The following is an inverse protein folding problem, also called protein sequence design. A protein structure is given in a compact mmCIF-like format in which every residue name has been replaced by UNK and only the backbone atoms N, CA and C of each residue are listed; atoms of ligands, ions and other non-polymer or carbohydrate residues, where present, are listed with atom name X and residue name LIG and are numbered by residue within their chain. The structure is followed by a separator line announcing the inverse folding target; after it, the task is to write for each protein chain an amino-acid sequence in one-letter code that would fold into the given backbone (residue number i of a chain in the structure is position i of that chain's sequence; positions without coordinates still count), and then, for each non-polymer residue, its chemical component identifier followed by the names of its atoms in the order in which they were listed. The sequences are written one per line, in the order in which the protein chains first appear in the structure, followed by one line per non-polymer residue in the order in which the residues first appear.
data_IF_910966179236
#
_entry.id   IF_910966179236
#
_cell.length_a   1.000
_cell.length_b   1.000
_cell.length_c   1.000
_cell.angle_alpha   90.00
_cell.angle_beta   90.00
_cell.angle_gamma   90.00
#
_symmetry.space_group_name_H-M   'P 1'
#
loop_
_entity.id
_entity.type
_entity.pdbx_description
1 polymer ?
#
# COMPACT_ATOMS: atom_id res chain seq x y z
N UNK A 1 36.98 4.33 -4.31
CA UNK A 1 35.20 4.35 -4.11
C UNK A 1 35.14 4.47 -2.54
N UNK A 2 34.74 4.97 -1.83
CA UNK A 2 34.41 4.96 0.11
C UNK A 2 34.07 3.66 0.10
N UNK A 3 34.71 2.85 1.64
CA UNK A 3 33.92 1.68 1.91
C UNK A 3 32.34 1.73 2.59
N UNK A 4 31.99 3.29 2.72
CA UNK A 4 30.19 3.59 3.43
C UNK A 4 29.64 3.99 2.10
N UNK A 5 29.75 4.15 0.82
CA UNK A 5 29.35 4.09 -0.53
C UNK A 5 28.94 2.60 -1.10
N UNK A 6 29.61 1.68 -1.00
CA UNK A 6 29.51 0.14 -0.88
C UNK A 6 28.42 -0.46 -0.22
N UNK A 7 28.78 -0.50 1.25
CA UNK A 7 27.97 -0.90 1.66
C UNK A 7 26.40 -0.75 1.97
N UNK A 8 26.32 0.96 1.55
CA UNK A 8 25.02 1.45 1.33
C UNK A 8 24.49 0.48 0.10
N UNK A 9 25.45 0.48 -0.95
CA UNK A 9 24.51 -0.08 -1.94
C UNK A 9 24.58 -1.08 -1.82
N UNK A 10 24.96 -2.28 -1.10
CA UNK A 10 25.09 -3.55 -1.13
C UNK A 10 23.63 -3.62 -0.07
N UNK A 11 23.06 -3.12 1.32
CA UNK A 11 22.01 -2.40 1.58
C UNK A 11 20.50 -2.75 1.19
N UNK A 12 20.91 -1.28 -0.18
CA UNK A 12 20.01 -1.03 -0.92
C UNK A 12 19.76 -1.87 -1.86
N UNK A 13 20.27 -2.94 -2.34
CA UNK A 13 20.29 -3.86 -3.52
C UNK A 13 19.72 -4.98 -2.52
N UNK A 14 19.73 -5.74 -1.25
CA UNK A 14 19.64 -6.54 -0.52
C UNK A 14 18.15 -6.29 -0.10
N UNK A 15 17.22 -5.10 0.27
CA UNK A 15 15.95 -4.75 0.17
C UNK A 15 15.15 -4.62 -1.08
N UNK A 16 16.03 -4.35 -2.27
CA UNK A 16 15.04 -4.04 -3.41
C UNK A 16 14.99 -5.42 -4.14
N UNK A 17 15.74 -6.85 -3.45
CA UNK A 17 15.84 -7.99 -4.56
C UNK A 17 14.77 -8.88 -3.19
N UNK A 18 14.01 -8.31 -2.17
CA UNK A 18 13.56 -9.01 -1.26
C UNK A 18 12.16 -9.94 -1.47
N UNK A 19 11.91 -11.25 -1.50
CA UNK A 19 10.76 -11.75 -1.41
C UNK A 19 10.33 -12.19 -0.15
N UNK A 20 8.80 -13.18 -0.21
CA UNK A 20 7.94 -13.45 0.71
C UNK A 20 8.86 -14.74 1.34
N UNK A 21 9.82 -15.12 0.27
CA UNK A 21 10.17 -16.40 1.02
C UNK A 21 10.92 -16.93 2.32
N UNK A 22 10.74 -17.49 3.46
CA UNK A 22 11.49 -17.30 4.58
C UNK A 22 13.23 -17.53 3.99
N UNK A 23 13.10 -18.35 3.03
CA UNK A 23 15.02 -18.66 2.82
C UNK A 23 15.64 -17.50 2.65
N UNK A 24 14.74 -16.30 1.72
CA UNK A 24 15.04 -14.63 1.23
C UNK A 24 14.93 -13.98 1.97
N UNK A 25 14.21 -13.81 3.23
CA UNK A 25 13.99 -13.09 4.38
C UNK A 25 15.48 -13.85 5.03
N UNK A 26 15.53 -14.53 5.53
CA UNK A 26 16.35 -15.20 6.78
C UNK A 26 18.16 -15.03 6.14
N UNK A 27 17.97 -14.88 4.99
CA UNK A 27 19.45 -14.49 4.38
C UNK A 27 20.14 -13.48 4.25
N UNK A 28 18.60 -12.37 3.76
CA UNK A 28 19.05 -10.88 3.78
C UNK A 28 19.37 -10.77 5.49
N UNK A 29 18.03 -10.67 6.18
CA UNK A 29 18.34 -10.49 7.67
C UNK A 29 19.88 -10.66 7.99
N UNK A 30 20.80 -11.79 8.06
CA UNK A 30 21.67 -12.77 8.26
C UNK A 30 22.87 -12.05 7.78
N UNK A 31 22.65 -11.12 6.63
CA UNK A 31 23.37 -10.79 5.61
C UNK A 31 23.54 -9.42 6.30
N UNK A 32 22.35 -8.30 6.69
CA UNK A 32 22.21 -7.37 7.22
C UNK A 32 23.20 -7.17 8.55
N UNK A 33 22.56 -8.10 9.14
CA UNK A 33 23.41 -8.30 10.79
C UNK A 33 24.86 -8.31 11.00
N UNK A 34 25.54 -9.05 9.28
CA UNK A 34 27.16 -8.70 9.58
C UNK A 34 27.56 -7.19 9.81
N UNK A 35 26.79 -6.59 9.57
CA UNK A 35 27.20 -5.04 9.50
C UNK A 35 26.62 -3.97 10.39
N UNK A 36 26.93 -4.36 11.89
CA UNK A 36 26.27 -3.52 12.61
C UNK A 36 26.21 -2.37 12.81
N UNK A 37 27.57 -1.92 12.67
CA UNK A 37 28.15 -0.33 12.43
C UNK A 37 27.70 0.66 11.51
N UNK A 38 26.92 -0.06 10.39
CA UNK A 38 25.83 0.49 9.85
C UNK A 38 24.30 0.70 9.96
N UNK A 39 23.86 0.30 11.31
CA UNK A 39 22.78 0.59 11.63
C UNK A 39 21.81 1.44 11.60
N UNK A 40 22.16 2.57 11.40
CA UNK A 40 21.49 4.13 11.40
C UNK A 40 21.24 3.79 9.99
N UNK A 41 22.57 3.84 8.42
CA UNK A 41 22.05 3.66 7.14
C UNK A 41 21.02 2.56 6.92
N UNK A 42 21.06 1.17 7.61
CA UNK A 42 20.41 0.58 7.23
C UNK A 42 19.32 0.76 7.49
N UNK A 43 18.63 1.17 8.79
CA UNK A 43 17.22 1.77 9.28
C UNK A 43 16.41 2.52 8.36
N UNK A 44 17.40 3.74 8.00
CA UNK A 44 17.09 4.77 6.87
C UNK A 44 16.89 4.02 5.95
N UNK A 45 17.83 3.00 4.88
CA UNK A 45 17.53 2.88 3.83
C UNK A 45 16.21 1.69 3.69
N UNK A 46 15.99 1.23 4.73
CA UNK A 46 14.98 0.35 4.97
C UNK A 46 13.71 1.10 4.43
N UNK A 47 13.34 2.13 5.61
CA UNK A 47 12.44 3.14 5.52
C UNK A 47 12.15 3.97 3.87
N UNK A 48 13.53 4.14 2.89
CA UNK A 48 13.04 4.82 2.15
C UNK A 48 12.50 3.35 0.77
N UNK A 49 13.33 2.22 1.03
CA UNK A 49 12.23 1.37 0.74
C UNK A 49 11.48 0.88 0.68
N UNK A 50 10.74 1.04 1.70
CA UNK A 50 9.70 0.67 2.82
C UNK A 50 8.22 1.72 1.89
N UNK A 51 8.44 3.09 1.97
CA UNK A 51 8.02 4.11 1.32
C UNK A 51 8.04 3.85 -0.25
N UNK A 52 8.85 3.71 -0.83
CA UNK A 52 8.75 3.36 -2.67
C UNK A 52 8.32 1.59 -3.17
N UNK A 53 7.55 1.13 -2.10
CA UNK A 53 7.42 0.52 -1.97
C UNK A 53 6.14 -0.04 -3.05
N UNK A 54 5.86 -0.24 -4.67
CA UNK A 54 5.11 -0.27 -5.25
C UNK A 54 3.77 -1.44 -4.51
N UNK A 55 4.42 -2.38 -4.78
CA UNK A 55 3.67 -3.57 -3.99
C UNK A 55 3.33 -3.71 -2.45
N UNK A 56 1.95 -3.88 -2.19
CA UNK A 56 2.11 -4.55 -0.39
C UNK A 56 2.41 -5.92 -0.04
N UNK A 57 2.81 -6.56 -0.79
CA UNK A 57 3.76 -7.60 -0.59
C UNK A 57 5.04 -7.31 -0.35
N UNK A 58 5.70 -6.53 -0.97
CA UNK A 58 7.02 -6.27 -0.44
C UNK A 58 7.22 -5.28 0.69
N UNK A 59 5.89 -4.46 1.00
CA UNK A 59 6.00 -3.84 2.36
C UNK A 59 5.78 -4.89 3.56
N UNK A 60 4.85 -6.03 2.86
CA UNK A 60 5.36 -6.91 4.30
C UNK A 60 6.83 -7.76 4.26
N UNK A 61 7.56 -7.87 2.90
CA UNK A 61 8.87 -8.65 3.33
C UNK A 61 9.53 -8.11 3.68
N UNK A 62 9.66 -6.38 3.48
CA UNK A 62 10.35 -5.61 4.59
C UNK A 62 10.05 -5.97 5.77
N UNK A 63 9.22 -5.67 6.77
CA UNK A 63 8.72 -6.01 7.38
C UNK A 63 8.75 -7.41 7.81
N UNK A 64 9.19 -7.79 7.75
CA UNK A 64 9.57 -9.24 8.42
C UNK A 64 10.98 -9.55 7.96
N UNK A 65 11.96 -9.22 7.25
CA UNK A 65 13.31 -8.73 7.51
C UNK A 65 13.75 -8.22 8.53
N UNK A 66 12.76 -6.81 8.72
CA UNK A 66 12.82 -6.16 10.50
C UNK A 66 12.64 -7.04 11.59
N UNK A 67 11.60 -7.74 11.35
CA UNK A 67 11.01 -8.91 12.11
C UNK A 67 12.21 -9.60 12.83
N UNK A 68 12.96 -10.51 12.08
CA UNK A 68 13.95 -11.39 11.81
C UNK A 68 15.47 -10.56 12.52
N UNK A 69 15.93 -8.96 12.06
CA UNK A 69 16.69 -8.32 12.41
C UNK A 69 16.35 -8.56 13.40
N UNK A 70 15.10 -7.46 14.16
CA UNK A 70 14.87 -7.53 15.66
C UNK A 70 15.01 -8.62 16.68
N UNK A 71 14.47 -9.58 16.49
CA UNK A 71 14.40 -10.91 17.14
C UNK A 71 15.82 -11.63 17.12
N UNK A 72 17.35 -11.30 16.36
CA UNK A 72 18.58 -11.71 16.05
C UNK A 72 19.17 -11.02 16.69
N UNK A 73 19.08 -9.69 16.59
CA UNK A 73 20.47 -8.82 16.78
C UNK A 73 21.13 -9.54 17.53
N UNK A 74 20.11 -9.49 19.23
CA UNK A 74 21.06 -10.04 20.32
C UNK A 74 21.88 -11.28 20.27
N UNK A 75 21.70 -12.18 19.18
CA UNK A 75 22.45 -13.29 19.00
C UNK A 75 23.31 -13.45 18.30
N UNK A 76 23.47 -12.04 17.78
CA UNK A 76 24.55 -11.71 16.90
C UNK A 76 25.59 -10.76 17.43
N UNK A 77 25.08 -10.48 18.79
CA UNK A 77 25.99 -9.60 19.78
C UNK A 77 26.20 -7.92 19.70
N UNK A 78 25.00 -7.46 18.45
CA UNK A 78 24.66 -6.34 18.25
C UNK A 78 22.98 -5.89 18.61
N UNK A 79 22.53 -5.84 19.71
CA UNK A 79 21.25 -5.77 20.42
C UNK A 79 21.23 -3.96 20.16
N UNK A 80 22.05 -3.43 19.83
CA UNK A 80 22.30 -1.86 19.44
C UNK A 80 21.16 -1.44 18.36
N UNK A 81 21.07 -2.66 17.12
CA UNK A 81 20.78 -2.32 15.85
C UNK A 81 19.02 -1.70 15.83
N UNK A 82 18.24 -2.62 17.11
CA UNK A 82 17.02 -3.22 17.13
C UNK A 82 16.33 -1.16 17.80
N UNK A 83 17.44 -0.86 18.36
CA UNK A 83 17.01 0.63 19.10
C UNK A 83 16.80 1.81 17.57
N UNK A 84 17.74 1.29 16.53
CA UNK A 84 18.14 2.20 14.81
C UNK A 84 16.36 1.81 14.72
N UNK A 85 15.91 1.08 14.71
CA UNK A 85 14.15 0.52 14.44
C UNK A 85 13.04 1.12 14.59
N UNK A 86 13.37 1.84 15.32
CA UNK A 86 11.93 2.07 16.70
C UNK A 86 11.46 3.43 15.86
N UNK A 87 12.22 4.75 15.51
CA UNK A 87 11.07 5.54 14.85
C UNK A 87 11.56 5.49 13.07
N UNK A 88 12.09 4.17 12.53
CA UNK A 88 11.72 4.23 11.26
C UNK A 88 10.05 3.58 10.96
N UNK A 89 10.21 2.48 11.96
CA UNK A 89 8.99 1.65 12.52
C UNK A 89 7.24 2.43 12.28
N UNK A 90 7.58 3.07 12.99
CA UNK A 90 7.03 4.67 14.11
C UNK A 90 5.87 5.18 12.43
N UNK A 91 7.46 5.37 11.31
CA UNK A 91 7.15 6.11 10.17
C UNK A 91 6.43 5.62 9.22
N UNK A 92 7.14 4.27 8.48
CA UNK A 92 6.78 3.22 7.63
C UNK A 92 5.05 2.72 7.88
N UNK A 93 4.71 2.90 9.19
CA UNK A 93 3.15 2.39 9.43
C UNK A 93 2.45 3.70 8.88
N UNK A 94 2.61 4.79 8.84
CA UNK A 94 2.21 6.17 8.36
C UNK A 94 2.02 5.60 6.30
N UNK A 95 3.02 4.79 5.49
CA UNK A 95 3.02 4.66 4.27
C UNK A 95 2.17 2.95 4.50
N UNK A 96 1.88 2.90 5.40
CA UNK A 96 1.48 1.06 5.16
C UNK A 96 0.26 1.22 4.09
N UNK A 97 -0.14 0.47 3.50
CA UNK A 97 -1.41 0.35 2.62
C UNK A 97 -1.83 -0.07 3.29
N UNK A 98 -3.79 0.30 3.04
CA UNK A 98 -4.65 -0.66 3.94
C UNK A 98 -5.14 -1.89 2.75
N UNK A 99 -5.56 -2.86 3.75
CA UNK A 99 -6.13 -4.07 2.27
C UNK A 99 -5.71 -5.03 3.48
N UNK A 100 -5.61 -6.73 2.49
CA UNK A 100 -5.49 -7.81 3.08
C UNK A 100 -3.73 -8.34 3.94
N UNK A 101 -3.33 -7.29 4.03
CA UNK A 101 -2.22 -7.35 4.95
C UNK A 101 -2.42 -6.90 6.24
N UNK A 102 -3.07 -5.73 6.35
CA UNK A 102 -2.86 -5.47 8.25
C UNK A 102 -2.87 -6.08 8.99
N UNK A 103 -3.84 -7.36 8.38
CA UNK A 103 -4.83 -8.27 9.29
C UNK A 103 -2.86 -9.30 9.96
N UNK A 104 -1.98 -9.25 9.11
CA UNK A 104 -1.01 -10.26 8.63
C UNK A 104 0.31 -9.02 10.30
N UNK A 105 0.06 -7.93 9.54
CA UNK A 105 0.95 -6.81 10.46
C UNK A 105 0.47 -6.47 11.84
N UNK A 106 -0.85 -6.31 11.69
CA UNK A 106 -1.40 -6.07 13.13
C UNK A 106 -0.95 -7.57 14.10
N UNK A 107 -1.22 -8.85 13.72
CA UNK A 107 -0.78 -9.89 14.34
C UNK A 107 0.64 -9.84 14.76
N UNK A 108 1.82 -9.87 13.99
CA UNK A 108 2.91 -9.21 13.94
C UNK A 108 3.66 -8.18 14.66
N UNK A 109 3.09 -7.02 15.36
CA UNK A 109 2.81 -6.19 16.12
C UNK A 109 2.26 -6.99 17.50
N UNK A 110 1.10 -7.55 17.50
CA UNK A 110 0.88 -7.93 18.52
C UNK A 110 1.45 -8.86 19.42
N UNK A 111 2.44 -9.89 18.33
CA UNK A 111 3.36 -10.81 19.21
C UNK A 111 4.53 -10.11 19.41
N UNK A 112 5.56 -8.80 18.64
CA UNK A 112 6.46 -7.91 19.21
C UNK A 112 6.11 -7.29 21.11
N UNK A 113 4.68 -6.60 21.03
CA UNK A 113 3.96 -6.86 22.39
C UNK A 113 3.74 -7.63 23.63
N UNK A 114 3.57 -8.98 22.68
CA UNK A 114 3.94 -10.41 23.70
C UNK A 114 5.07 -10.54 23.97
N UNK A 115 5.84 -10.64 22.78
CA UNK A 115 7.39 -10.63 23.68
C UNK A 115 8.27 -9.46 24.32
N UNK A 116 7.92 -8.29 24.60
CA UNK A 116 8.46 -7.14 25.44
C UNK A 116 9.51 -6.69 24.33
N UNK A 117 9.13 -6.71 22.79
CA UNK A 117 10.26 -6.37 21.91
C UNK A 117 10.55 -5.15 21.85
N UNK A 118 9.72 -4.31 22.06
CA UNK A 118 9.62 -2.82 22.45
C UNK A 118 9.05 -2.18 24.01
N UNK A 119 9.10 -1.08 24.25
CA UNK A 119 8.15 -0.69 25.63
C UNK A 119 7.04 -0.56 24.91
N UNK A 120 5.99 -0.97 25.93
CA UNK A 120 4.82 -0.76 26.04
C UNK A 120 3.93 0.47 25.17
N UNK A 121 4.83 1.54 25.57
CA UNK A 121 4.33 2.98 24.93
C UNK A 121 4.17 2.51 23.32
N UNK A 122 5.78 2.35 22.81
CA UNK A 122 5.59 2.31 21.36
C UNK A 122 4.67 1.77 20.83
N UNK A 123 4.48 -0.07 21.37
CA UNK A 123 3.49 -1.09 21.05
C UNK A 123 2.31 -0.42 20.81
N UNK A 124 1.82 0.13 21.84
CA UNK A 124 0.02 1.38 22.12
C UNK A 124 0.26 1.87 20.65
N UNK A 125 1.62 2.52 20.29
CA UNK A 125 1.07 3.72 19.42
C UNK A 125 1.42 2.76 18.01
N UNK A 126 1.85 2.03 17.91
CA UNK A 126 2.27 1.22 16.55
C UNK A 126 0.67 0.48 16.75
N UNK A 127 0.04 -0.25 17.49
CA UNK A 127 -0.90 -0.73 17.53
C UNK A 127 -2.62 -0.03 17.04
N UNK A 128 -2.60 1.09 17.85
CA UNK A 128 -3.45 2.44 17.46
C UNK A 128 -3.31 2.77 16.30
N UNK A 129 -1.65 2.75 15.52
CA UNK A 129 -1.85 3.66 13.78
C UNK A 129 -2.65 2.51 13.47
N UNK A 130 -1.82 1.16 13.26
CA UNK A 130 -2.93 0.02 12.64
C UNK A 130 -4.23 -0.17 12.41
N UNK A 131 -4.70 -0.30 13.99
CA UNK A 131 -5.81 -0.29 13.88
C UNK A 131 -7.33 0.93 13.35
N UNK A 132 -6.55 2.22 13.22
CA UNK A 132 -7.09 3.28 12.57
C UNK A 132 -7.00 3.13 11.06
N UNK A 133 -5.96 2.41 10.68
CA UNK A 133 -6.04 2.09 8.88
C UNK A 133 -6.70 1.11 8.75
N UNK A 134 -6.39 -0.08 9.27
CA UNK A 134 -7.90 -1.31 9.81
C UNK A 134 -9.06 -0.59 9.68
N UNK A 135 -9.78 -0.09 10.47
CA UNK A 135 -10.97 0.53 10.49
C UNK A 135 -11.22 1.90 9.20
N UNK A 136 -10.17 2.87 8.77
CA UNK A 136 -10.45 3.32 7.63
C UNK A 136 -10.78 1.67 6.23
N UNK A 137 -10.52 0.67 6.20
CA UNK A 137 -11.01 -0.22 5.71
C UNK A 137 -11.78 -0.94 6.40
N UNK A 138 -12.42 -0.64 7.86
CA UNK A 138 -13.05 -1.53 8.27
C UNK A 138 -14.84 -0.65 8.33
N UNK A 139 -15.37 0.54 8.52
CA UNK A 139 -16.12 0.90 7.87
C UNK A 139 -16.89 0.07 7.59
N UNK A 140 -16.10 -0.70 6.37
CA UNK A 140 -17.62 -1.43 5.31
C UNK A 140 -17.70 -2.85 5.90
N UNK A 141 -17.11 -3.23 7.37
CA UNK A 141 -17.20 -4.46 8.02
C UNK A 141 -18.07 -5.22 9.38
N UNK A 142 -18.08 -4.27 9.79
CA UNK A 142 -18.50 -4.35 11.01
C UNK A 142 -19.98 -3.93 11.96
N UNK A 143 -20.56 -2.78 11.25
CA UNK A 143 -21.91 -2.13 11.75
C UNK A 143 -23.18 -1.62 10.65
N UNK A 144 -23.50 -3.01 10.38
CA UNK A 144 -24.63 -3.10 9.54
C UNK A 144 -25.71 -4.22 10.13
N UNK A 145 -26.55 -3.86 10.95
CA UNK A 145 -27.78 -4.20 11.25
C UNK A 145 -28.57 -4.37 9.57
N UNK A 146 -28.88 -5.29 9.55
CA UNK A 146 -29.46 -5.95 8.41
C UNK A 146 -30.69 -5.35 7.30
N UNK A 147 -30.88 -4.12 7.74
CA UNK A 147 -31.83 -3.03 7.25
C UNK A 147 -30.94 -1.66 6.63
N UNK A 148 -29.95 -1.40 6.86
CA UNK A 148 -29.65 -0.27 6.05
C UNK A 148 -28.93 -0.86 5.02
N UNK A 149 -27.97 -1.97 5.13
CA UNK A 149 -27.29 -2.61 3.57
C UNK A 149 -28.33 -2.72 2.85
N UNK A 150 -29.33 -2.99 2.73
CA UNK A 150 -30.41 -3.01 1.00
C UNK A 150 -30.49 -1.76 0.88
N UNK A 151 -30.77 -0.58 1.53
CA UNK A 151 -31.01 0.46 0.58
C UNK A 151 -29.74 1.16 -0.41
N UNK A 152 -28.29 1.01 0.58
CA UNK A 152 -26.79 1.15 -0.05
C UNK A 152 -26.84 0.22 -1.49
N UNK A 153 -27.11 -0.87 -1.52
CA UNK A 153 -26.72 -1.73 -2.41
C UNK A 153 -27.27 -1.68 -3.75
N UNK A 154 -28.70 -1.05 -3.47
CA UNK A 154 -29.31 -0.76 -4.91
C UNK A 154 -29.31 0.38 -5.49
N UNK A 155 -28.19 1.32 -4.73
CA UNK A 155 -27.21 2.58 -5.32
C UNK A 155 -26.09 2.44 -5.95
N UNK A 156 -25.62 0.75 -6.36
CA UNK A 156 -24.36 0.82 -6.49
C UNK A 156 -24.48 0.48 -8.26
N UNK A 157 -23.66 1.45 -8.93
CA UNK A 157 -24.17 0.81 -10.81
C UNK A 157 -23.20 0.91 -11.03
N UNK A 158 -22.13 -0.29 -11.48
CA UNK A 158 -21.16 -0.58 -12.07
C UNK A 158 -20.89 0.33 -13.29
N UNK A 159 -21.37 0.75 -14.03
CA UNK A 159 -21.16 1.86 -14.70
C UNK A 159 -20.87 3.43 -14.45
N UNK A 160 -21.15 3.69 -13.73
CA UNK A 160 -21.01 4.71 -12.89
C UNK A 160 -20.23 4.80 -12.30
N UNK A 161 -19.19 3.94 -11.86
CA UNK A 161 -17.82 3.92 -11.01
C UNK A 161 -16.36 3.55 -11.96
N UNK A 162 -16.81 2.68 -13.51
CA UNK A 162 -16.30 2.76 -14.68
C UNK A 162 -16.28 4.20 -15.40
N UNK A 163 -16.99 5.17 -14.95
CA UNK A 163 -17.45 6.53 -15.89
C UNK A 163 -16.34 7.43 -14.73
N UNK A 164 -16.31 7.84 -13.24
CA UNK A 164 -15.65 7.63 -12.60
C UNK A 164 -14.02 7.71 -12.42
N UNK A 165 -13.78 5.97 -12.93
CA UNK A 165 -12.69 6.08 -13.09
C UNK A 165 -12.12 6.52 -14.45
N UNK A 166 -12.72 6.73 -15.33
CA UNK A 166 -12.07 7.53 -16.62
C UNK A 166 -11.77 8.79 -16.40
N UNK A 167 -12.75 9.55 -15.70
CA UNK A 167 -12.84 11.08 -14.76
C UNK A 167 -11.25 10.96 -14.12
N UNK A 168 -11.25 10.19 -13.26
CA UNK A 168 -9.61 10.57 -13.01
C UNK A 168 -8.51 9.58 -13.46
N UNK A 169 -8.65 9.13 -14.29
CA UNK A 169 -7.85 8.99 -15.24
C UNK A 169 -7.40 10.47 -16.29
N UNK A 170 -8.34 10.99 -16.91
CA UNK A 170 -8.38 11.92 -17.71
C UNK A 170 -7.64 13.09 -16.67
N UNK A 171 -8.44 13.47 -16.09
CA UNK A 171 -7.14 14.38 -14.49
C UNK A 171 -6.09 14.37 -14.52
N UNK A 172 -5.96 12.76 -14.05
CA UNK A 172 -4.29 12.54 -14.23
C UNK A 172 -3.59 12.88 -15.24
N UNK A 173 -3.84 12.03 -16.88
CA UNK A 173 -3.42 12.65 -17.72
C UNK A 173 -3.30 14.04 -18.13
N UNK A 174 -4.38 14.56 -18.11
CA UNK A 174 -4.37 16.26 -18.18
C UNK A 174 -3.40 17.28 -17.41
N UNK A 175 -3.29 16.46 -15.91
CA UNK A 175 -2.64 16.95 -15.06
C UNK A 175 -0.64 16.86 -15.17
N UNK A 176 0.23 17.79 -15.81
CA UNK A 176 1.60 17.25 -15.71
C UNK A 176 2.62 17.26 -14.53
N UNK A 177 3.35 16.56 -14.15
CA UNK A 177 4.16 16.05 -12.74
C UNK A 177 4.63 17.29 -13.34
N UNK A 178 4.54 18.26 -12.19
CA UNK A 178 5.23 19.55 -12.18
C UNK A 178 6.14 19.49 -11.29
N UNK A 179 7.34 19.65 -11.86
CA UNK A 179 8.31 19.71 -10.22
C UNK A 179 8.72 21.00 -10.14
N UNK A 180 9.32 21.03 -8.34
CA UNK A 180 9.47 22.20 -7.86
C UNK A 180 10.41 23.20 -8.29
N UNK A 181 11.37 22.90 -9.69
CA UNK A 181 12.19 23.56 -10.42
C UNK A 181 11.03 24.32 -11.42
N UNK A 182 10.57 23.70 -11.94
CA UNK A 182 9.04 24.07 -12.59
C UNK A 182 8.43 25.74 -11.69
N UNK A 183 8.20 25.47 -10.56
CA UNK A 183 7.11 26.24 -10.15
C UNK A 183 7.72 27.58 -9.56
N UNK A 184 8.87 27.71 -9.22
CA UNK A 184 9.29 28.91 -8.26
C UNK A 184 11.02 29.17 -9.25
N UNK A 185 10.45 30.79 -9.29
CA UNK A 185 11.75 31.29 -9.94
C UNK A 185 12.84 30.88 -9.59
N UNK A 186 14.16 31.31 -10.32
CA UNK A 186 15.61 31.29 -9.88
C UNK A 186 15.86 32.32 -8.70
N UNK A 187 15.00 33.18 -8.75
CA UNK A 187 15.06 34.59 -7.84
C UNK A 187 14.34 33.82 -6.55
N UNK A 188 13.45 33.46 -6.01
CA UNK A 188 12.76 32.99 -5.45
C UNK A 188 14.11 31.75 -3.97
N UNK A 189 14.94 31.71 -4.67
CA UNK A 189 15.36 30.57 -4.15
C UNK A 189 16.77 31.03 -3.15
N UNK A 190 16.75 32.57 -3.36
CA UNK A 190 17.17 33.43 -2.60
C UNK A 190 16.69 34.64 -1.06
N UNK A 191 17.32 34.93 -0.31
CA UNK A 191 16.72 35.65 0.95
C UNK A 191 16.43 36.95 0.02
N UNK A 192 15.02 37.16 0.43
CA UNK A 192 14.44 38.70 0.26
C UNK A 192 15.30 39.83 0.27
N UNK A 193 16.47 40.12 0.87
CA UNK A 193 17.43 41.07 0.72
C UNK A 193 18.71 40.95 0.07
N UNK A 194 18.97 40.22 -0.42
CA UNK A 194 19.83 39.40 -1.76
C UNK A 194 18.75 39.84 -3.09
N UNK A 195 17.81 39.42 -3.11
CA UNK A 195 17.20 39.74 -4.30
C UNK A 195 16.62 40.97 -4.53
N UNK A 196 16.27 42.03 -3.59
CA UNK A 196 15.79 43.48 -3.37
C UNK A 196 17.06 43.90 -3.57
N UNK A 197 18.32 43.31 -3.27
CA UNK A 197 19.79 44.20 -3.87
C UNK A 197 20.34 44.33 -4.83
N UNK A 198 19.77 43.22 -5.59
CA UNK A 198 19.99 42.83 -6.98
C UNK A 198 19.45 44.15 -8.17
N UNK A 199 17.79 44.37 -7.27
CA UNK A 199 16.96 45.61 -8.12
C UNK A 199 17.77 47.08 -8.20
N UNK A 200 18.60 47.05 -9.43
CA UNK A 200 19.10 48.62 -9.17
C UNK A 200 18.43 49.59 -10.66
N UNK A 201 17.15 49.19 -10.53
CA UNK A 201 16.50 49.78 -12.06
C UNK A 201 15.06 49.13 -11.75
N UNK A 202 14.16 50.53 -12.28
CA UNK A 202 13.01 50.72 -12.29
C UNK A 202 11.88 49.29 -13.17
N UNK A 203 13.03 48.95 -14.14
CA UNK A 203 12.71 47.98 -15.24
C UNK A 203 12.81 46.80 -14.62
N UNK A 204 13.78 46.59 -14.08
CA UNK A 204 14.36 45.17 -12.78
C UNK A 204 13.06 44.66 -11.92
N UNK A 205 12.91 46.03 -11.54
CA UNK A 205 11.57 46.28 -10.39
C UNK A 205 10.22 45.64 -11.31
N UNK A 206 9.65 45.76 -12.00
CA UNK A 206 8.88 45.64 -12.33
C UNK A 206 9.02 44.00 -13.17
N UNK A 207 10.06 43.64 -13.68
CA UNK A 207 10.38 42.40 -14.43
C UNK A 207 9.91 41.42 -13.38
N UNK A 208 10.74 42.23 -12.21
CA UNK A 208 10.58 40.82 -10.89
C UNK A 208 9.25 40.38 -10.11
N UNK A 209 8.65 41.63 -9.75
CA UNK A 209 6.95 42.01 -9.49
C UNK A 209 6.21 41.00 -10.36
N UNK A 210 6.14 41.19 -12.30
CA UNK A 210 6.05 39.92 -12.98
C UNK A 210 5.84 39.14 -13.06
N UNK A 211 7.08 38.20 -12.43
CA UNK A 211 7.90 37.06 -12.34
C UNK A 211 7.62 36.56 -10.95
N UNK A 212 7.09 37.02 -9.93
CA UNK A 212 6.44 37.26 -8.29
C UNK A 212 5.05 36.32 -8.91
N UNK A 213 4.08 37.50 -9.45
CA UNK A 213 2.53 37.51 -9.75
C UNK A 213 2.76 36.30 -10.92
N UNK A 214 3.02 35.99 -12.04
CA UNK A 214 3.31 34.72 -12.41
C UNK A 214 3.40 33.43 -11.58
N UNK A 215 4.36 33.45 -10.92
CA UNK A 215 4.59 32.20 -10.46
C UNK A 215 3.17 32.10 -8.90
N UNK A 216 2.96 33.18 -8.56
CA UNK A 216 1.88 32.98 -7.46
C UNK A 216 0.62 32.68 -8.36
N UNK A 217 0.09 32.98 -9.48
CA UNK A 217 -0.56 32.35 -10.42
C UNK A 217 -1.01 30.92 -10.61
N UNK A 218 0.76 30.44 -11.17
CA UNK A 218 0.67 29.50 -11.87
C UNK A 218 0.43 28.03 -10.11
N UNK A 219 1.04 28.65 -9.21
CA UNK A 219 0.99 28.32 -8.12
C UNK A 219 -0.61 27.82 -7.56
N UNK A 220 -1.27 28.91 -7.19
CA UNK A 220 -2.64 28.93 -7.50
C UNK A 220 -3.83 27.93 -8.48
N UNK A 221 -3.42 28.21 -9.78
CA UNK A 221 -3.72 26.78 -10.43
C UNK A 221 -3.33 25.64 -10.35
N UNK A 222 -2.37 25.54 -9.56
CA UNK A 222 -1.92 23.91 -9.61
C UNK A 222 -2.41 23.58 -8.19
N UNK A 223 -2.52 24.09 -7.22
CA UNK A 223 -3.28 23.95 -6.24
C UNK A 223 -4.97 23.46 -6.53
N UNK A 224 -5.37 24.83 -7.11
CA UNK A 224 -6.65 24.15 -7.45
C UNK A 224 -7.16 22.49 -8.22
N UNK A 225 -5.96 22.68 -9.33
CA UNK A 225 -5.74 20.62 -10.07
C UNK A 225 -5.55 19.98 -9.10
N UNK A 226 -4.68 20.28 -8.16
CA UNK A 226 -4.24 19.27 -6.86
C UNK A 226 -5.95 18.86 -5.86
N UNK A 227 -6.69 20.29 -5.56
CA UNK A 227 -7.69 19.87 -5.24
C UNK A 227 -8.85 18.95 -5.81
N UNK A 228 -8.94 19.51 -7.14
CA UNK A 228 -9.44 18.63 -7.95
C UNK A 228 -9.52 16.94 -8.25
N UNK A 229 -8.12 16.60 -8.15
CA UNK A 229 -7.26 15.45 -8.28
C UNK A 229 -8.28 14.59 -6.83
N UNK A 230 -7.84 15.26 -6.01
CA UNK A 230 -7.87 15.03 -4.39
C UNK A 230 -9.78 14.66 -4.40
N UNK A 231 -10.34 15.79 -5.02
CA UNK A 231 -12.15 14.88 -4.78
C UNK A 231 -12.46 14.20 -5.75
N UNK A 232 -11.62 13.97 -6.99
CA UNK A 232 -12.01 12.84 -7.93
C UNK A 232 -11.73 11.32 -7.42
N UNK A 233 -10.33 11.71 -6.27
CA UNK A 233 -9.97 10.13 -5.57
C UNK A 233 -11.65 9.97 -4.56
N UNK A 234 -11.11 10.91 -3.81
CA UNK A 234 -12.28 10.91 -2.45
C UNK A 234 -13.85 10.15 -3.47
N UNK A 235 -14.25 10.65 -4.49
CA UNK A 235 -15.39 9.91 -4.91
C UNK A 235 -15.34 8.81 -5.71
N UNK A 236 -14.16 8.39 -5.96
CA UNK A 236 -13.94 7.00 -6.71
C UNK A 236 -14.05 5.84 -5.47
N UNK A 237 -13.21 6.44 -4.17
CA UNK A 237 -12.69 5.91 -2.84
C UNK A 237 -14.26 5.14 -2.71
N UNK A 238 -15.18 6.16 -2.04
CA UNK A 238 -16.36 5.90 -1.61
C UNK A 238 -17.46 4.90 -2.90
N UNK A 239 -17.18 5.18 -3.80
CA UNK A 239 -17.94 4.00 -5.06
C UNK A 239 -16.98 3.01 -4.49
N UNK A 240 -16.14 2.58 -4.69
CA UNK A 240 -15.16 1.37 -4.51
C UNK A 240 -15.67 0.36 -3.17
N UNK A 241 -15.83 1.38 -2.02
CA UNK A 241 -16.16 0.94 -0.95
C UNK A 241 -17.94 -0.34 -1.33
N UNK A 242 -18.22 0.51 -1.69
CA UNK A 242 -20.11 0.11 -2.35
C UNK A 242 -19.51 -0.91 -3.29
N UNK A 243 -18.65 -1.05 -3.98
CA UNK A 243 -18.38 -2.24 -5.02
C UNK A 243 -18.08 -3.04 -4.17
N UNK A 244 -16.95 -3.16 -2.99
CA UNK A 244 -16.48 -3.90 -2.54
C UNK A 244 -17.91 -4.74 -1.88
N UNK A 245 -18.43 -3.94 -1.57
CA UNK A 245 -19.72 -4.25 -0.27
C UNK A 245 -20.59 -4.89 -0.74
N UNK A 246 -21.20 -4.91 -2.64
CA UNK A 246 -22.26 -5.38 -3.20
C UNK A 246 -21.50 -6.67 -3.84
N UNK A 247 -19.99 -6.79 -4.13
CA UNK A 247 -19.63 -7.71 -4.64
C UNK A 247 -19.46 -9.27 -3.71
N UNK A 248 -19.07 -8.46 -2.35
CA UNK A 248 -18.69 -9.15 -1.15
C UNK A 248 -20.17 -10.12 -0.63
N UNK A 249 -21.31 -9.48 -1.49
CA UNK A 249 -22.54 -10.13 -0.78
C UNK A 249 -23.20 -10.93 -2.11
N UNK A 250 -22.74 -10.58 -3.39
CA UNK A 250 -22.94 -11.15 -4.40
C UNK A 250 -22.47 -12.80 -4.45
N UNK A 251 -21.11 -12.34 -4.25
CA UNK A 251 -20.34 -13.94 -3.64
C UNK A 251 -20.89 -14.82 -2.71
N UNK A 252 -21.03 -14.12 -1.70
CA UNK A 252 -22.01 -15.35 -0.49
C UNK A 252 -23.17 -16.05 -0.98
N UNK A 253 -23.88 -14.82 -1.91
CA UNK A 253 -25.66 -15.42 -2.54
C UNK A 253 -24.85 -16.86 -3.61
N UNK A 254 -23.77 -16.32 -4.48
CA UNK A 254 -23.59 -17.42 -5.26
C UNK A 254 -23.15 -18.63 -4.95
N UNK A 255 -22.21 -18.54 -3.93
CA UNK A 255 -21.88 -19.83 -3.04
C UNK A 255 -22.84 -20.17 -2.78
N UNK A 256 -23.93 -20.15 -1.70
CA UNK A 256 -25.06 -20.69 -1.71
C UNK A 256 -26.04 -21.29 -2.07
N UNK A 257 -26.01 -20.73 -3.70
CA UNK A 257 -26.86 -21.49 -4.74
C UNK A 257 -25.75 -22.82 -5.44
N UNK A 258 -24.97 -22.10 -5.34
CA UNK A 258 -23.58 -23.83 -6.14
C UNK A 258 -23.69 -24.75 -4.98
N UNK A 259 -23.31 -23.82 -3.45
CA UNK A 259 -23.77 -25.64 -2.28
C UNK A 259 -25.07 -26.35 -2.92
N UNK A 260 -26.20 -25.57 -2.75
CA UNK A 260 -27.63 -25.74 -3.16
C UNK A 260 -27.51 -27.09 -4.34
N UNK A 261 -27.32 -26.87 -5.54
CA UNK A 261 -26.89 -27.07 -6.61
C UNK A 261 -25.73 -28.47 -6.43
N UNK A 262 -24.76 -28.50 -5.70
CA UNK A 262 -23.88 -29.14 -5.83
C UNK A 262 -24.25 -30.51 -4.47
N UNK A 263 -25.35 -30.30 -3.85
CA UNK A 263 -25.62 -30.51 -2.51
C UNK A 263 -26.83 -31.50 -3.48
N UNK A 264 -27.74 -31.13 -4.22
CA UNK A 264 -28.34 -31.96 -5.19
C UNK A 264 -27.89 -32.74 -6.05
N UNK A 265 -27.00 -32.50 -6.83
CA UNK A 265 -26.15 -33.25 -7.71
C UNK A 265 -25.34 -34.54 -7.04
N UNK A 266 -24.94 -34.60 -6.02
CA UNK A 266 -24.54 -35.51 -5.21
C UNK A 266 -25.91 -36.32 -4.50
N UNK A 267 -27.05 -35.89 -4.31
CA UNK A 267 -28.37 -36.66 -3.57
C UNK A 267 -28.78 -37.60 -5.11
N UNK A 268 -29.15 -36.89 -6.06
CA UNK A 268 -29.10 -37.70 -7.13
C UNK A 268 -28.30 -38.83 -7.60
N UNK A 269 -27.14 -38.42 -7.50
CA UNK A 269 -25.74 -39.23 -8.04
C UNK A 269 -25.82 -40.70 -6.84
N UNK A 270 -26.28 -40.48 -5.65
CA UNK A 270 -25.85 -41.55 -4.19
C UNK A 270 -27.79 -41.73 -4.99
N UNK A 271 -28.61 -41.25 -5.19
CA UNK A 271 -29.94 -42.18 -5.56
C UNK A 271 -29.69 -43.18 -7.13
N UNK A 272 -29.17 -42.70 -7.91
CA UNK A 272 -28.19 -43.55 -9.27
C UNK A 272 -27.99 -44.78 -8.68
N UNK A 273 -27.27 -44.41 -8.04
CA UNK A 273 -25.79 -45.47 -7.68
C UNK A 273 -26.98 -46.59 -7.02
N UNK A 274 -27.99 -46.09 -6.01
CA UNK A 274 -29.03 -46.57 -4.90
C UNK A 274 -29.75 -47.63 -6.08
N UNK A 275 -29.82 -47.22 -7.20
CA UNK A 275 -30.88 -48.08 -7.96
C UNK A 275 -30.39 -48.62 -8.76
N UNK A 276 -29.28 -49.36 -8.72
CA UNK A 276 -28.08 -50.48 -9.57
C UNK A 276 -28.40 -49.97 -11.22
N UNK A 277 -28.02 -48.38 -11.41
CA UNK A 277 -27.98 -47.66 -12.52
C UNK A 277 -25.92 -48.20 -13.40
N UNK A 278 -25.79 -49.28 -13.62
CA UNK A 278 -25.14 -50.13 -14.68
C UNK A 278 -25.29 -48.88 -15.80
N UNK A 279 -25.13 -48.35 -16.11
CA UNK A 279 -24.59 -47.52 -17.53
C UNK A 279 -23.41 -46.95 -17.93
N UNK A 280 -22.26 -47.17 -17.49
CA UNK A 280 -20.99 -46.79 -17.87
C UNK A 280 -21.05 -46.60 -19.84
N UNK A 281 -21.39 -45.28 -19.84
CA UNK A 281 -20.69 -45.05 -21.33
C UNK A 281 -18.94 -45.02 -21.35
N UNK A 282 -18.61 -45.38 -21.66
CA UNK A 282 -16.51 -45.50 -22.12
C UNK A 282 -16.31 -44.29 -22.68
N UNK A 283 -15.11 -44.15 -21.89
CA UNK A 283 -14.04 -42.80 -21.82
C UNK A 283 -14.48 -42.27 -23.24
N UNK A 284 -14.68 -40.61 -23.01
CA UNK A 284 -14.15 -39.84 -24.30
C UNK A 284 -14.65 -38.53 -23.45
N UNK A 285 -13.42 -37.41 -23.72
CA UNK A 285 -13.48 -36.26 -22.90
C UNK A 285 -13.04 -35.81 -21.83
N UNK A 286 -11.16 -36.48 -21.50
CA UNK A 286 -10.45 -35.51 -21.05
C UNK A 286 -9.42 -34.62 -22.02
N UNK A 287 -9.89 -33.52 -21.85
CA UNK A 287 -8.83 -32.37 -22.26
C UNK A 287 -10.13 -31.09 -22.41
N UNK A 288 -10.39 -30.61 -21.77
CA UNK A 288 -10.94 -28.97 -21.97
C UNK A 288 -10.83 -28.25 -20.69
N UNK A 289 -9.90 -27.90 -19.68
CA UNK A 289 -10.05 -26.93 -18.91
C UNK A 289 -8.72 -25.96 -18.72
N UNK A 290 -7.94 -26.00 -19.74
CA UNK A 290 -6.30 -25.49 -19.73
C UNK A 290 -6.63 -24.97 -21.23
N UNK A 291 -7.05 -23.42 -21.32
CA UNK A 291 -6.97 -22.69 -22.21
C UNK A 291 -7.80 -21.17 -21.59
N UNK A 292 -7.68 -20.55 -20.54
CA UNK A 292 -8.60 -19.60 -20.28
C UNK A 292 -7.28 -18.79 -19.63
N UNK A 293 -5.94 -18.65 -19.53
CA UNK A 293 -5.67 -17.42 -19.48
C UNK A 293 -3.92 -17.60 -19.94
N UNK A 294 -4.31 -16.70 -21.37
CA UNK A 294 -3.41 -15.96 -22.44
C UNK A 294 -4.09 -15.37 -23.38
N UNK A 295 -4.46 -14.38 -23.05
CA UNK A 295 -4.15 -13.42 -24.18
C UNK A 295 -4.43 -11.86 -23.29
#
# INVERSE_FOLDING_TARGET
MDQNSWSQHCISASFANLTLSTKCIKQSASFLLTMPEQADTMSKLWLAAFKSAAEPAAQLALLYVVNEIILKCASYGAPEVKAHFQEPLLEAIRYLRPGLLIKKVKKLVTMWADQKVYEPKLMHQLLRSILNLDQKTGVLKENSTEQEDAVSIKDFVPEKFLEQLRKLKNIEEVSPSVTESDLTPACLKFPIDVVLGRVKSKEEGRSLSCQISTCSDRLASLLKGLEKKLAAQEEVFDILGKAELFYSIQQKEAAIVANAYRTYGQRVQSTMDALGGTTRPSDAVANDSAKLNSS
#
